data_IF_210885163431
#
_entry.id   IF_210885163431
#
_cell.length_a   1.000
_cell.length_b   1.000
_cell.length_c   1.000
_cell.angle_alpha   90.00
_cell.angle_beta   90.00
_cell.angle_gamma   90.00
#
_symmetry.space_group_name_H-M   'P 1'
#
loop_
_entity.id
_entity.type
_entity.pdbx_description
1 polymer ?
#
# COMPACT_ATOMS: atom_id res chain seq x y z
N UNK A 1 4.24 24.94 -7.45
CA UNK A 1 3.19 25.16 -7.57
C UNK A 1 2.27 24.08 -9.09
N UNK A 2 3.07 23.85 -10.02
CA UNK A 2 1.96 23.18 -11.14
C UNK A 2 2.32 21.60 -10.13
N UNK A 3 3.04 21.13 -9.61
CA UNK A 3 2.82 19.48 -9.58
C UNK A 3 2.10 19.36 -8.36
N UNK A 4 1.71 20.60 -7.05
CA UNK A 4 0.97 20.77 -5.94
C UNK A 4 -0.44 21.06 -6.11
N UNK A 5 -0.34 21.46 -7.76
CA UNK A 5 -1.97 22.27 -8.43
C UNK A 5 -2.87 20.43 -8.81
N UNK A 6 -1.79 19.99 -8.94
CA UNK A 6 -2.03 18.72 -9.69
C UNK A 6 -2.56 17.61 -8.79
N UNK A 7 -2.00 17.68 -7.68
CA UNK A 7 -1.81 16.77 -6.41
C UNK A 7 -3.50 17.30 -6.16
N UNK A 8 -3.31 18.66 -5.66
CA UNK A 8 -4.87 19.18 -5.29
C UNK A 8 -5.81 19.05 -6.00
N UNK A 9 -5.82 19.38 -7.31
CA UNK A 9 -6.92 18.49 -8.14
C UNK A 9 -7.12 16.90 -8.22
N UNK A 10 -6.68 15.92 -7.97
CA UNK A 10 -6.63 14.76 -7.71
C UNK A 10 -7.02 14.12 -6.62
N UNK A 11 -6.50 14.93 -5.62
CA UNK A 11 -7.28 14.61 -4.35
C UNK A 11 -8.84 15.31 -3.63
N UNK A 12 -9.23 16.24 -4.77
CA UNK A 12 -10.66 16.40 -5.29
C UNK A 12 -11.29 15.93 -5.61
N UNK A 13 -10.89 14.95 -7.02
CA UNK A 13 -11.52 14.23 -7.11
C UNK A 13 -11.33 12.39 -6.44
N UNK A 14 -11.14 12.25 -5.42
CA UNK A 14 -11.15 11.31 -4.68
C UNK A 14 -12.63 11.26 -4.09
N UNK A 15 -13.09 9.75 -4.36
CA UNK A 15 -14.44 9.97 -3.27
C UNK A 15 -13.94 9.40 -2.07
N UNK A 16 -14.17 10.67 -1.45
CA UNK A 16 -14.62 10.43 0.56
C UNK A 16 -15.52 9.92 0.22
N UNK A 17 -16.31 9.07 0.77
CA UNK A 17 -17.77 9.16 1.67
C UNK A 17 -17.42 8.59 3.09
N UNK A 18 -18.07 9.38 4.15
CA UNK A 18 -18.52 9.47 5.15
C UNK A 18 -19.09 8.17 5.95
N UNK A 19 -18.47 7.40 6.93
CA UNK A 19 -19.00 6.20 7.67
C UNK A 19 -19.31 7.21 9.04
N UNK A 20 -20.06 6.38 9.95
CA UNK A 20 -20.66 6.89 11.18
C UNK A 20 -19.25 6.39 12.28
N UNK A 21 -17.84 6.34 11.74
CA UNK A 21 -16.78 5.45 12.02
C UNK A 21 -15.33 6.91 11.84
N UNK A 22 -15.61 7.21 10.39
CA UNK A 22 -14.54 8.06 10.05
C UNK A 22 -15.52 9.31 9.35
N UNK A 23 -15.23 10.82 9.50
CA UNK A 23 -16.01 11.14 8.06
C UNK A 23 -15.56 11.98 6.94
N UNK A 24 -14.43 11.71 6.81
CA UNK A 24 -13.27 12.05 5.86
C UNK A 24 -11.99 11.58 4.97
N UNK A 25 -11.92 10.24 5.57
CA UNK A 25 -10.41 9.73 4.93
C UNK A 25 -10.54 8.38 4.18
N UNK A 26 -11.25 7.52 4.25
CA UNK A 26 -10.75 6.37 4.65
C UNK A 26 -11.26 5.57 4.00
N UNK A 27 -12.11 5.19 2.71
CA UNK A 27 -12.63 4.38 1.47
C UNK A 27 -12.04 4.24 0.36
N UNK A 28 -11.52 5.24 -0.58
CA UNK A 28 -10.38 5.23 -1.90
C UNK A 28 -8.60 4.47 -1.49
N UNK A 29 -8.42 4.40 -1.91
CA UNK A 29 -6.81 3.72 -2.02
C UNK A 29 -6.50 5.04 -3.05
N UNK A 30 -4.97 6.02 -3.10
CA UNK A 30 -4.23 6.52 -3.70
C UNK A 30 -3.01 6.08 -4.10
N UNK A 31 -2.85 6.52 -5.23
CA UNK A 31 -1.46 6.13 -5.71
C UNK A 31 -0.90 7.04 -6.24
N UNK A 32 0.44 8.15 -5.66
CA UNK A 32 0.89 9.08 -5.98
C UNK A 32 2.28 8.72 -6.80
N UNK A 33 2.56 8.54 -8.22
CA UNK A 33 3.77 8.06 -8.42
C UNK A 33 4.56 9.60 -9.26
N UNK A 34 5.81 9.72 -8.50
CA UNK A 34 6.70 10.88 -8.73
C UNK A 34 7.99 10.20 -9.94
N UNK A 35 8.09 10.72 -10.78
CA UNK A 35 9.09 10.10 -11.83
C UNK A 35 10.28 11.39 -11.71
N UNK A 36 11.28 11.09 -11.62
CA UNK A 36 12.32 12.08 -12.27
C UNK A 36 12.93 11.29 -13.42
N UNK A 37 12.94 12.20 -14.35
CA UNK A 37 13.64 11.50 -15.73
C UNK A 37 14.83 12.34 -16.13
N UNK A 38 16.31 11.80 -15.87
CA UNK A 38 17.46 12.56 -16.50
C UNK A 38 17.47 12.17 -17.88
N UNK A 39 17.29 13.14 -19.02
CA UNK A 39 17.67 12.70 -20.39
C UNK A 39 19.32 13.10 -20.21
N UNK A 40 19.75 11.81 -20.46
CA UNK A 40 21.40 12.04 -21.01
C UNK A 40 21.55 12.80 -22.35
N UNK A 41 22.21 13.79 -22.54
CA UNK A 41 22.11 14.26 -23.64
C UNK A 41 23.16 13.58 -24.28
N UNK A 42 24.45 13.04 -24.26
CA UNK A 42 24.90 12.62 -25.17
C UNK A 42 23.98 10.75 -25.95
N UNK A 43 24.89 11.35 -27.04
CA UNK A 43 23.99 10.66 -28.44
C UNK A 43 24.62 9.56 -28.90
N UNK A 44 25.45 9.01 -28.00
CA UNK A 44 26.08 7.81 -28.00
C UNK A 44 25.81 6.65 -26.82
N UNK A 45 25.21 6.86 -25.95
CA UNK A 45 25.33 5.58 -24.74
C UNK A 45 23.65 5.49 -24.83
N UNK A 46 23.19 3.83 -25.79
CA UNK A 46 22.12 3.36 -25.68
C UNK A 46 21.65 2.80 -24.40
N UNK A 47 22.16 3.63 -23.03
CA UNK A 47 22.04 3.08 -21.67
C UNK A 47 20.29 3.76 -21.63
N UNK A 48 19.60 2.47 -20.86
CA UNK A 48 18.57 3.36 -20.45
C UNK A 48 18.00 4.46 -18.92
N UNK A 49 17.60 5.61 -19.60
CA UNK A 49 17.33 6.48 -18.42
C UNK A 49 17.39 6.08 -17.39
N UNK A 50 18.35 5.93 -16.37
CA UNK A 50 18.04 5.85 -15.20
C UNK A 50 17.66 7.18 -14.34
N UNK A 51 16.35 6.55 -14.22
CA UNK A 51 15.57 7.64 -13.36
C UNK A 51 15.22 7.07 -12.21
N UNK A 52 14.94 8.32 -10.60
CA UNK A 52 14.26 7.92 -9.92
C UNK A 52 12.39 7.54 -9.84
N UNK A 53 12.41 6.92 -8.78
CA UNK A 53 11.38 6.86 -8.72
C UNK A 53 10.89 6.77 -7.13
N UNK A 54 9.69 7.59 -7.27
CA UNK A 54 8.85 7.98 -5.65
C UNK A 54 7.85 7.50 -5.61
N UNK A 55 7.02 6.09 -5.11
CA UNK A 55 5.82 6.24 -5.01
C UNK A 55 4.80 5.99 -3.60
N UNK A 56 4.23 7.50 -3.72
CA UNK A 56 3.50 7.05 -2.36
C UNK A 56 1.90 6.73 -2.49
N UNK A 57 1.63 5.50 -1.75
CA UNK A 57 0.40 5.37 -1.66
C UNK A 57 -0.58 5.00 -0.08
N UNK A 58 -1.49 5.49 -0.41
CA UNK A 58 -2.02 5.68 0.86
C UNK A 58 -3.01 4.68 0.82
N UNK A 59 -3.90 3.63 1.71
CA UNK A 59 -3.90 2.22 1.66
C UNK A 59 -5.39 2.96 3.25
N UNK A 60 -6.57 2.84 2.64
CA UNK A 60 -7.64 2.64 3.16
C UNK A 60 -7.82 1.78 4.55
N UNK A 61 -8.30 1.99 5.63
CA UNK A 61 -8.35 1.33 6.69
C UNK A 61 -8.36 -0.19 6.69
N UNK A 62 -8.09 -0.42 7.50
CA UNK A 62 -7.92 -2.28 7.57
C UNK A 62 -9.01 -2.70 8.68
N UNK A 63 -9.74 -2.11 9.37
CA UNK A 63 -10.41 -2.14 10.52
C UNK A 63 -11.27 -3.63 10.27
N UNK A 64 -11.14 -3.77 11.48
CA UNK A 64 -12.03 -5.14 11.82
C UNK A 64 -13.64 -5.60 11.99
N UNK A 65 -14.36 -6.15 11.15
CA UNK A 65 -15.70 -6.41 10.81
C UNK A 65 -16.87 -6.38 12.17
N UNK A 66 -16.01 -6.20 13.41
CA UNK A 66 -16.69 -6.00 14.47
C UNK A 66 -17.85 -4.94 14.77
N UNK A 67 -17.43 -3.69 14.74
CA UNK A 67 -18.59 -2.68 15.16
C UNK A 67 -18.77 -1.61 13.71
N UNK A 68 -18.63 -2.29 12.62
CA UNK A 68 -18.79 -1.08 11.61
C UNK A 68 -20.65 -1.03 11.27
N UNK A 69 -21.37 -2.33 11.89
CA UNK A 69 -23.37 -1.94 11.64
C UNK A 69 -23.31 -1.97 9.70
N UNK A 70 -22.19 -2.15 8.62
CA UNK A 70 -22.53 -1.99 7.34
C UNK A 70 -23.27 -2.74 6.87
N UNK A 71 -24.53 -2.78 6.02
CA UNK A 71 -25.27 -3.19 5.11
C UNK A 71 -24.83 -2.71 3.86
N UNK A 72 -25.18 -3.64 2.95
CA UNK A 72 -25.61 -3.60 1.36
C UNK A 72 -24.16 -4.07 0.79
N UNK A 73 -24.32 -2.41 -0.15
CA UNK A 73 -23.31 -1.87 -0.76
C UNK A 73 -22.03 -1.27 0.76
N UNK A 74 -22.70 -0.99 1.07
CA UNK A 74 -20.96 -0.36 2.42
C UNK A 74 -20.23 -1.69 2.93
N UNK A 75 -20.64 -3.07 2.77
CA UNK A 75 -20.14 -4.33 3.60
C UNK A 75 -19.48 -4.18 2.10
N UNK A 76 -20.19 -4.77 0.26
CA UNK A 76 -18.98 -4.84 -0.36
C UNK A 76 -17.71 -4.02 -0.64
N UNK A 77 -17.89 -2.59 -0.12
CA UNK A 77 -17.16 -1.67 -0.33
C UNK A 77 -15.66 -2.04 0.74
N UNK A 78 -16.34 -2.21 2.34
CA UNK A 78 -15.37 -2.73 3.49
C UNK A 78 -14.71 -3.90 2.89
N UNK A 79 -15.69 -5.23 2.62
CA UNK A 79 -14.92 -6.26 2.06
C UNK A 79 -13.81 -6.08 0.73
N UNK A 80 -14.26 -5.61 -0.10
CA UNK A 80 -13.25 -4.71 -0.88
C UNK A 80 -11.60 -4.50 -0.16
N UNK A 81 -12.00 -3.13 0.05
CA UNK A 81 -10.65 -2.60 1.06
C UNK A 81 -10.06 -3.74 2.02
N UNK A 82 -10.69 -4.67 3.03
CA UNK A 82 -9.81 -5.49 3.44
C UNK A 82 -9.22 -6.68 2.50
N UNK A 83 -10.13 -6.74 1.81
CA UNK A 83 -9.33 -8.02 0.72
C UNK A 83 -7.79 -7.37 0.27
N UNK A 84 -8.26 -5.80 -0.40
CA UNK A 84 -7.23 -5.61 -1.08
C UNK A 84 -5.90 -5.32 0.23
N UNK A 85 -6.13 -5.15 1.75
CA UNK A 85 -5.06 -4.86 2.77
C UNK A 85 -4.63 -6.37 3.00
N UNK A 86 -5.81 -7.52 3.30
CA UNK A 86 -5.00 -8.85 3.05
C UNK A 86 -4.05 -9.21 2.37
N UNK A 87 -4.37 -9.09 0.71
CA UNK A 87 -3.53 -9.67 -0.25
C UNK A 87 -2.19 -8.58 -0.17
N UNK A 88 -2.24 -7.63 0.53
CA UNK A 88 -0.85 -6.93 0.40
C UNK A 88 -0.23 -7.60 1.37
N UNK A 89 -0.74 -7.69 2.73
CA UNK A 89 -0.20 -8.12 3.81
C UNK A 89 0.64 -9.83 3.48
N UNK A 90 0.20 -10.74 2.43
CA UNK A 90 0.30 -12.11 1.90
C UNK A 90 1.15 -11.81 0.84
N UNK A 91 1.38 -10.61 0.14
CA UNK A 91 2.50 -9.91 -0.44
C UNK A 91 4.29 -10.52 0.23
N UNK A 92 3.69 -9.30 1.17
CA UNK A 92 4.50 -9.44 2.15
C UNK A 92 5.42 -10.27 2.92
N UNK A 93 4.43 -11.20 3.16
CA UNK A 93 4.83 -12.24 4.25
C UNK A 93 5.15 -13.16 2.85
N UNK A 94 4.83 -13.60 1.64
CA UNK A 94 5.78 -14.03 0.35
C UNK A 94 7.07 -13.77 0.28
N UNK A 95 7.48 -12.66 0.68
CA UNK A 95 8.56 -12.05 0.17
C UNK A 95 9.64 -12.02 1.44
N UNK A 96 8.87 -12.40 3.11
CA UNK A 96 9.77 -12.67 3.90
C UNK A 96 10.46 -14.09 4.09
N UNK A 97 9.41 -14.86 3.53
CA UNK A 97 9.27 -15.83 3.71
C UNK A 97 10.66 -16.72 2.33
N UNK A 98 10.03 -16.06 1.34
CA UNK A 98 11.55 -16.12 0.28
C UNK A 98 12.82 -15.93 0.58
N UNK A 99 12.96 -14.32 1.03
CA UNK A 99 14.04 -14.00 2.17
C UNK A 99 14.57 -15.38 2.99
N UNK A 100 14.08 -15.67 3.80
CA UNK A 100 14.53 -17.02 4.96
C UNK A 100 14.74 -18.06 4.31
N UNK A 101 13.74 -18.35 3.14
CA UNK A 101 14.55 -19.90 2.58
C UNK A 101 14.17 -19.74 0.71
N UNK A 102 15.35 -19.22 0.11
CA UNK A 102 15.63 -18.57 -1.18
C UNK A 102 15.00 -20.20 -1.94
N UNK A 103 15.05 -21.46 -1.44
CA UNK A 103 14.94 -22.91 -1.89
C UNK A 103 12.63 -22.93 -2.02
N UNK A 104 12.40 -21.83 -1.61
CA UNK A 104 11.27 -21.68 -1.42
C UNK A 104 10.56 -20.68 -2.84
N UNK A 105 9.96 -21.08 -3.45
CA UNK A 105 9.91 -20.07 -4.78
C UNK A 105 8.43 -19.12 -4.18
N UNK A 106 9.14 -17.35 -4.40
CA UNK A 106 8.48 -16.23 -4.12
C UNK A 106 6.85 -16.66 -4.65
N UNK A 107 5.83 -16.75 -3.94
CA UNK A 107 4.50 -17.09 -4.48
C UNK A 107 3.84 -15.55 -4.87
N UNK A 108 3.19 -15.19 -6.35
CA UNK A 108 2.91 -14.22 -6.83
C UNK A 108 1.54 -13.80 -6.30
N UNK A 109 0.93 -13.54 -4.97
CA UNK A 109 0.09 -13.12 -4.45
C UNK A 109 -0.28 -11.30 -5.57
N UNK A 110 0.96 -10.61 -5.99
CA UNK A 110 0.68 -9.13 -6.25
C UNK A 110 -0.66 -9.47 -7.16
N UNK A 111 -0.94 -10.23 -8.08
CA UNK A 111 -2.06 -10.06 -9.15
C UNK A 111 -3.15 -10.53 -8.62
N UNK A 112 -3.41 -10.51 -7.46
CA UNK A 112 -4.60 -10.64 -6.74
C UNK A 112 -5.36 -9.31 -6.21
N UNK A 113 -4.91 -8.28 -6.26
CA UNK A 113 -5.45 -6.40 -6.35
C UNK A 113 -4.87 -5.98 -7.08
N UNK A 114 -5.43 -4.58 -7.65
CA UNK A 114 -4.92 -4.33 -8.50
C UNK A 114 -3.70 -2.92 -7.84
N UNK A 115 -4.07 -2.74 -6.27
CA UNK A 115 -3.16 -2.13 -5.32
C UNK A 115 -2.16 -2.83 -5.63
N UNK A 116 -1.34 -4.39 -5.40
CA UNK A 116 -0.50 -4.99 -5.27
C UNK A 116 0.03 -5.35 -6.85
N UNK A 117 -0.98 -5.46 -7.84
CA UNK A 117 -0.03 -5.11 -9.30
C UNK A 117 0.83 -3.96 -9.41
N UNK A 118 0.17 -2.93 -9.47
CA UNK A 118 0.91 -1.49 -9.63
C UNK A 118 2.60 -1.52 -8.67
N UNK A 119 2.21 -2.09 -6.69
CA UNK A 119 3.16 -2.13 -6.21
C UNK A 119 4.38 -3.35 -6.47
N UNK A 120 3.91 -4.28 -7.68
CA UNK A 120 4.79 -5.48 -7.78
C UNK A 120 6.10 -5.30 -7.36
N UNK A 121 6.74 -4.24 -7.98
CA UNK A 121 8.55 -3.91 -8.02
C UNK A 121 8.90 -4.12 -6.39
N UNK A 122 7.95 -3.22 -5.52
CA UNK A 122 8.28 -3.34 -4.20
C UNK A 122 7.68 -4.49 -3.29
N UNK A 123 7.00 -5.22 -3.66
CA UNK A 123 6.35 -6.26 -3.00
C UNK A 123 7.27 -7.56 -3.78
N UNK A 124 7.85 -7.82 -4.42
CA UNK A 124 8.99 -8.39 -5.37
C UNK A 124 10.97 -7.83 -4.15
N UNK A 125 10.65 -6.96 -3.67
CA UNK A 125 11.80 -6.44 -3.82
C UNK A 125 13.21 -5.54 -4.17
N UNK A 126 12.42 -5.74 -4.96
CA UNK A 126 13.30 -4.91 -6.49
C UNK A 126 13.41 -2.83 -6.11
N UNK A 127 12.38 -2.67 -5.32
CA UNK A 127 12.31 -1.40 -4.86
C UNK A 127 12.62 -1.07 -3.41
N UNK A 128 13.08 -0.19 -3.03
CA UNK A 128 12.91 0.20 -1.71
C UNK A 128 11.52 0.66 -0.81
N UNK A 129 11.27 -0.08 -0.08
CA UNK A 129 9.59 0.61 0.15
C UNK A 129 10.18 0.50 1.95
N UNK A 130 9.25 1.57 2.12
CA UNK A 130 8.82 2.14 3.78
C UNK A 130 7.39 1.96 3.83
N UNK A 131 6.76 1.12 5.24
CA UNK A 131 5.40 1.37 5.61
C UNK A 131 5.57 1.63 7.04
N UNK A 132 4.35 2.68 6.58
CA UNK A 132 3.49 3.51 7.67
C UNK A 132 2.55 2.88 8.33
N UNK A 133 2.42 2.59 9.67
CA UNK A 133 1.17 1.91 10.55
C UNK A 133 0.53 3.18 11.10
N UNK A 134 -0.77 3.39 10.91
CA UNK A 134 -1.25 4.87 11.44
C UNK A 134 -2.10 3.39 12.08
N UNK A 135 -2.10 4.04 13.99
CA UNK A 135 -2.49 3.11 15.25
C UNK A 135 -3.47 3.75 15.39
N UNK A 136 -4.59 3.67 16.83
CA UNK A 136 -5.28 4.74 17.33
C UNK A 136 -4.66 4.53 18.65
N UNK A 137 -4.68 4.96 19.63
CA UNK A 137 -3.99 4.93 20.81
C UNK A 137 -5.30 4.86 22.41
N UNK A 138 -6.19 4.54 21.68
CA UNK A 138 -7.02 4.23 22.73
C UNK A 138 -7.30 3.07 22.83
N UNK A 139 -7.66 3.02 24.03
CA UNK A 139 -7.98 1.35 25.01
C UNK A 139 -8.77 0.58 24.18
N UNK A 140 -9.95 0.65 24.08
CA UNK A 140 -11.19 0.31 23.20
C UNK A 140 -9.85 -0.55 21.87
N UNK A 141 -9.15 0.49 21.32
CA UNK A 141 -8.41 -0.11 20.04
C UNK A 141 -7.06 -0.77 20.58
N UNK A 142 -6.91 -1.22 21.88
CA UNK A 142 -5.13 -1.78 22.24
C UNK A 142 -5.48 -3.07 21.74
N UNK A 143 -6.61 -4.01 21.60
CA UNK A 143 -6.79 -5.35 21.36
C UNK A 143 -6.42 -5.33 19.64
N UNK A 144 -6.77 -4.30 19.00
CA UNK A 144 -6.67 -4.58 17.36
C UNK A 144 -5.32 -3.81 17.30
N UNK A 145 -4.94 -2.61 17.48
CA UNK A 145 -2.97 -2.43 17.65
C UNK A 145 -2.39 -3.05 17.87
N UNK A 146 -2.51 -3.86 18.70
CA UNK A 146 -1.75 -4.84 19.24
C UNK A 146 -1.05 -5.83 18.61
N UNK A 147 -2.77 -6.49 17.94
CA UNK A 147 -2.93 -7.62 16.85
C UNK A 147 -1.87 -6.79 15.48
N UNK A 148 -2.49 -6.14 15.25
CA UNK A 148 -1.48 -5.21 13.57
C UNK A 148 -0.35 -5.04 13.68
N UNK A 149 0.26 -4.48 15.04
CA UNK A 149 2.01 -4.50 14.84
C UNK A 149 2.40 -5.86 15.32
N UNK A 150 1.88 -6.91 16.09
CA UNK A 150 2.38 -8.17 15.91
C UNK A 150 2.51 -9.01 14.22
N UNK A 151 1.48 -8.73 13.84
CA UNK A 151 1.66 -9.04 12.41
C UNK A 151 2.40 -8.34 11.32
N UNK A 152 2.56 -7.20 11.42
CA UNK A 152 3.50 -6.51 10.73
C UNK A 152 4.88 -6.46 11.26
N UNK A 153 5.30 -6.81 12.49
CA UNK A 153 6.65 -6.81 12.89
C UNK A 153 7.64 -7.65 12.14
N UNK A 154 7.32 -8.99 11.44
CA UNK A 154 8.43 -9.93 11.11
C UNK A 154 8.35 -9.19 9.75
N UNK A 155 7.47 -7.80 8.97
CA UNK A 155 8.06 -7.08 8.05
C UNK A 155 9.74 -6.26 8.12
N UNK A 156 9.77 -5.79 9.13
CA UNK A 156 10.54 -5.47 9.38
C UNK A 156 12.34 -5.36 9.09
N UNK A 157 12.54 -7.34 8.57
CA UNK A 157 13.02 -7.92 8.51
C UNK A 157 13.38 -8.18 7.25
N UNK A 158 12.22 -7.68 6.06
CA UNK A 158 12.48 -7.60 4.66
C UNK A 158 13.68 -6.58 4.02
N UNK A 159 14.21 -6.99 2.88
CA UNK A 159 15.66 -6.79 2.72
C UNK A 159 15.49 -6.35 0.98
N UNK A 160 15.31 -4.84 1.14
CA UNK A 160 15.14 -4.81 -0.33
C UNK A 160 17.16 -4.36 -0.89
N UNK A 161 16.82 -4.59 -2.35
CA UNK A 161 18.07 -4.56 -3.00
C UNK A 161 17.88 -3.05 -4.02
#
# INVERSE_FOLDING_TARGET
MDAESLVSRGMLKRSTAATDANSESSRSQCIITIRAVHKTVDQKSEHPTSGSVLTIADLAGAERKKNTGNKGSRLLESNFINNTSMVFGLCLRALLDHQKNQKKTLEKHFKNSMLTRYLKDYLEGRKKMTLILNVKPGEDDYADTSYLLRQASPYMKIRYF
#
